data_IF_625416316025
#
_entry.id   IF_625416316025
#
_cell.length_a   1.000
_cell.length_b   1.000
_cell.length_c   1.000
_cell.angle_alpha   90.00
_cell.angle_beta   90.00
_cell.angle_gamma   90.00
#
_symmetry.space_group_name_H-M   'P 1'
#
loop_
_entity.id
_entity.type
_entity.pdbx_description
1 polymer ?
#
# COMPACT_ATOMS: atom_id res chain seq x y z
N UNK A 1 -29.62 -1.81 -28.13
CA UNK A 1 -27.87 -1.09 -28.09
C UNK A 1 -27.90 -0.28 -29.55
N UNK A 2 -27.97 0.71 -29.51
CA UNK A 2 -27.44 1.98 -30.62
C UNK A 2 -25.98 1.30 -30.88
N UNK A 3 -25.97 1.15 -32.42
CA UNK A 3 -24.47 0.93 -33.21
C UNK A 3 -23.59 2.38 -33.09
N UNK A 4 -22.01 1.88 -33.12
CA UNK A 4 -21.14 2.24 -32.96
C UNK A 4 -21.24 3.85 -33.50
N UNK A 5 -21.28 4.97 -32.40
CA UNK A 5 -21.03 6.49 -33.03
C UNK A 5 -19.71 6.61 -32.80
N UNK A 6 -19.29 7.38 -33.94
CA UNK A 6 -18.14 8.01 -34.20
C UNK A 6 -17.73 8.76 -33.45
N UNK A 7 -18.32 9.00 -32.17
CA UNK A 7 -17.76 10.17 -31.21
C UNK A 7 -16.37 9.46 -30.55
N UNK A 8 -16.35 8.29 -30.28
CA UNK A 8 -15.41 7.40 -29.69
C UNK A 8 -14.45 6.96 -30.51
N UNK A 9 -13.11 7.17 -31.39
CA UNK A 9 -11.97 6.30 -31.84
C UNK A 9 -11.42 5.68 -30.97
N UNK A 10 -11.55 4.21 -30.71
CA UNK A 10 -10.73 3.77 -29.72
C UNK A 10 -9.31 3.57 -30.66
N UNK A 11 -8.18 3.93 -29.82
CA UNK A 11 -6.69 4.04 -30.43
C UNK A 11 -6.33 2.66 -29.72
N UNK A 12 -6.26 0.96 -30.86
CA UNK A 12 -6.00 0.09 -30.50
C UNK A 12 -4.72 0.01 -29.58
N UNK A 13 -3.53 0.70 -29.59
CA UNK A 13 -2.41 0.50 -28.69
C UNK A 13 -2.94 1.09 -27.13
N UNK A 14 -3.44 2.56 -27.04
CA UNK A 14 -4.05 2.70 -25.99
C UNK A 14 -4.88 1.77 -25.13
N UNK A 15 -6.19 0.87 -26.21
CA UNK A 15 -6.60 0.13 -25.58
C UNK A 15 -6.28 -1.54 -24.54
N UNK A 16 -4.70 -1.75 -25.89
CA UNK A 16 -3.52 -2.64 -25.26
C UNK A 16 -2.91 -2.53 -24.29
N UNK A 17 -2.55 -1.54 -23.96
CA UNK A 17 -1.89 -0.61 -22.42
C UNK A 17 -3.35 -1.14 -21.37
N UNK A 18 -4.71 -0.39 -21.31
CA UNK A 18 -5.20 -0.82 -20.24
C UNK A 18 -5.43 -2.43 -20.42
N UNK A 19 -5.47 -3.29 -21.29
CA UNK A 19 -5.99 -4.74 -21.10
C UNK A 19 -4.20 -5.08 -20.55
N UNK A 20 -3.35 -4.66 -20.58
CA UNK A 20 -1.83 -5.29 -19.93
C UNK A 20 -1.81 -4.63 -18.50
N UNK A 21 -2.36 -4.06 -18.00
CA UNK A 21 -2.79 -3.25 -16.64
C UNK A 21 -4.21 -3.90 -15.96
N UNK A 22 -4.79 -4.50 -16.91
CA UNK A 22 -5.88 -5.42 -16.17
C UNK A 22 -5.51 -6.56 -16.19
N UNK A 23 -4.71 -7.19 -16.83
CA UNK A 23 -4.67 -8.67 -17.10
C UNK A 23 -2.97 -8.66 -15.85
N UNK A 24 -2.66 -7.76 -15.64
CA UNK A 24 -1.51 -7.57 -14.76
C UNK A 24 -0.98 -9.65 -14.43
N UNK A 25 -1.84 -9.96 -13.67
CA UNK A 25 -1.97 -10.71 -12.40
C UNK A 25 -1.77 -11.90 -13.22
N UNK A 26 -2.44 -12.26 -14.44
CA UNK A 26 -2.27 -13.29 -15.45
C UNK A 26 -0.61 -13.65 -15.58
N UNK A 27 -0.10 -12.70 -15.89
CA UNK A 27 1.45 -12.66 -16.24
C UNK A 27 2.40 -12.35 -14.92
N UNK A 28 1.40 -12.08 -14.02
CA UNK A 28 2.41 -11.98 -12.68
C UNK A 28 3.69 -13.85 -12.88
N UNK A 29 4.95 -13.01 -12.00
CA UNK A 29 5.77 -14.29 -11.83
C UNK A 29 6.35 -14.03 -10.64
N UNK A 30 6.58 -15.38 -9.66
CA UNK A 30 7.26 -15.21 -8.63
C UNK A 30 8.96 -15.11 -9.14
N UNK A 31 9.84 -13.72 -9.02
CA UNK A 31 11.42 -13.80 -9.05
C UNK A 31 11.63 -13.63 -7.68
N UNK A 32 12.92 -13.90 -7.42
CA UNK A 32 13.54 -13.54 -6.14
C UNK A 32 12.96 -11.96 -5.67
N UNK A 33 13.63 -10.85 -6.69
CA UNK A 33 12.80 -9.70 -6.40
C UNK A 33 11.59 -9.16 -5.75
N UNK A 34 10.56 -9.80 -6.90
CA UNK A 34 8.52 -9.81 -6.17
C UNK A 34 8.93 -10.38 -4.86
N UNK A 35 9.25 -11.96 -4.76
CA UNK A 35 8.96 -12.47 -3.54
C UNK A 35 9.90 -11.57 -1.91
N UNK A 36 10.62 -10.92 -2.28
CA UNK A 36 11.43 -10.22 -1.64
C UNK A 36 10.75 -8.78 -1.17
N UNK A 37 9.80 -7.91 -2.52
CA UNK A 37 9.47 -6.77 -2.00
C UNK A 37 7.57 -7.33 -1.43
N UNK A 38 7.51 -8.74 -1.68
CA UNK A 38 6.25 -9.11 -1.12
C UNK A 38 6.33 -9.23 0.47
N UNK A 39 6.98 -9.87 0.72
CA UNK A 39 7.40 -10.26 1.83
C UNK A 39 7.61 -8.68 2.82
N UNK A 40 8.75 -8.02 2.51
CA UNK A 40 8.17 -6.34 3.49
C UNK A 40 7.36 -5.74 3.35
N UNK A 41 6.43 -5.55 2.08
CA UNK A 41 5.45 -4.75 2.19
C UNK A 41 4.08 -5.68 2.88
N UNK A 42 4.09 -6.96 2.58
CA UNK A 42 2.89 -8.00 3.91
C UNK A 42 3.37 -8.14 4.85
N UNK A 43 5.07 -8.72 5.59
CA UNK A 43 5.03 -9.26 7.06
C UNK A 43 5.73 -7.71 7.64
N UNK A 44 7.08 -7.38 7.15
CA UNK A 44 7.99 -6.74 7.42
C UNK A 44 7.49 -5.34 7.97
N UNK A 45 7.28 -4.72 6.91
CA UNK A 45 6.00 -3.31 7.51
C UNK A 45 5.10 -3.35 8.91
N UNK A 46 4.17 -4.46 8.19
CA UNK A 46 2.59 -4.22 9.09
C UNK A 46 3.19 -5.20 10.41
N UNK A 47 4.65 -6.09 10.67
CA UNK A 47 4.85 -6.34 12.14
C UNK A 47 5.59 -5.40 12.79
N UNK A 48 6.56 -4.34 11.56
CA UNK A 48 7.05 -3.44 12.46
C UNK A 48 6.72 -2.48 13.23
N UNK A 49 5.32 -1.61 12.44
CA UNK A 49 4.57 -0.98 13.10
C UNK A 49 3.57 -1.68 13.84
N UNK A 50 3.10 -2.98 13.90
CA UNK A 50 2.67 -3.60 14.90
C UNK A 50 3.31 -3.49 16.33
N UNK A 51 4.71 -4.11 16.29
CA UNK A 51 5.13 -4.19 17.03
C UNK A 51 5.51 -2.98 17.95
N UNK A 52 5.52 -1.38 17.50
CA UNK A 52 5.97 -0.45 17.66
C UNK A 52 4.70 -0.01 18.16
N UNK A 53 3.49 0.05 17.47
CA UNK A 53 2.33 0.72 18.28
C UNK A 53 2.07 0.13 19.60
N UNK A 54 2.01 -1.51 19.40
CA UNK A 54 2.20 -2.21 20.87
C UNK A 54 2.95 -2.09 22.21
N UNK A 55 4.39 -1.51 21.59
CA UNK A 55 5.08 -0.73 22.76
C UNK A 55 5.20 0.27 23.33
N UNK A 56 4.54 1.05 22.03
CA UNK A 56 4.38 3.04 22.62
C UNK A 56 3.10 3.06 23.38
N UNK A 57 1.82 2.12 22.76
CA UNK A 57 0.48 2.08 23.20
C UNK A 57 0.74 2.38 24.72
N UNK A 58 -0.40 3.65 25.28
CA UNK A 58 -0.84 4.22 26.78
C UNK A 58 0.66 4.33 27.25
N UNK A 59 2.06 4.72 26.86
CA UNK A 59 3.20 5.00 26.83
C UNK A 59 3.61 5.89 27.09
N UNK A 60 2.62 7.20 26.24
CA UNK A 60 3.05 8.47 26.34
C UNK A 60 1.86 9.06 26.48
N UNK A 61 1.99 10.19 27.80
CA UNK A 61 1.04 11.11 27.92
C UNK A 61 1.45 12.48 27.64
N UNK A 62 0.71 13.41 27.10
CA UNK A 62 1.39 14.82 26.71
C UNK A 62 0.06 16.13 26.84
N UNK A 63 -0.83 15.33 27.97
CA UNK A 63 -2.05 16.02 28.35
C UNK A 63 -1.08 17.35 29.25
N UNK A 64 -1.65 18.09 29.63
CA UNK A 64 -0.87 18.77 30.95
C UNK A 64 0.61 19.07 31.11
N UNK A 65 1.13 18.51 30.02
CA UNK A 65 2.17 18.55 30.33
C UNK A 65 3.38 19.51 30.37
N UNK A 66 4.37 20.03 30.88
CA UNK A 66 5.20 21.87 30.92
C UNK A 66 6.99 20.83 30.77
N UNK A 67 7.70 21.74 30.27
CA UNK A 67 8.99 21.82 29.71
C UNK A 67 9.43 21.10 30.88
N UNK A 68 10.23 20.05 31.26
CA UNK A 68 10.80 19.11 32.03
C UNK A 68 10.35 18.17 32.50
N UNK A 69 8.64 18.29 32.10
CA UNK A 69 8.00 16.70 32.56
C UNK A 69 8.55 15.80 32.04
N UNK A 70 8.26 14.43 32.66
CA UNK A 70 8.00 13.19 31.89
C UNK A 70 6.64 13.29 31.36
N UNK A 71 7.43 12.37 30.26
CA UNK A 71 5.99 11.85 29.35
C UNK A 71 5.69 10.76 29.10
N UNK A 72 6.46 9.67 30.00
CA UNK A 72 5.94 8.37 29.88
C UNK A 72 5.22 7.53 31.38
N UNK A 73 4.40 7.16 30.59
CA UNK A 73 3.82 6.80 32.02
C UNK A 73 4.08 5.14 31.47
N UNK A 74 3.93 4.52 32.65
CA UNK A 74 4.32 2.80 32.77
C UNK A 74 3.27 1.64 32.64
#
# INVERSE_FOLDING_TARGET
MAGPSKSLVLDPALQKYYEINANRYKYFRWTPRHAWLSFLYMAVIPGTLGYIAYKTEGKYDFRGKRREDTLEEF
#
